data_IF_850383104153
#
_entry.id   IF_850383104153
#
_cell.length_a   1.000
_cell.length_b   1.000
_cell.length_c   1.000
_cell.angle_alpha   90.00
_cell.angle_beta   90.00
_cell.angle_gamma   90.00
#
_symmetry.space_group_name_H-M   'P 1'
#
loop_
_entity.id
_entity.type
_entity.pdbx_description
1 polymer ?
#
# COMPACT_ATOMS: atom_id res chain seq x y z
N UNK A 1 5.07 -5.60 1.67
CA UNK A 1 4.85 -4.89 3.09
C UNK A 1 4.44 -3.78 3.09
N UNK A 2 5.07 -2.31 1.95
CA UNK A 2 4.61 -1.11 2.28
C UNK A 2 3.03 -1.33 1.99
N UNK A 3 2.86 -1.25 0.70
CA UNK A 3 1.26 -1.56 0.54
C UNK A 3 0.36 -1.83 1.41
N UNK A 4 0.76 -3.19 1.90
CA UNK A 4 -0.47 -3.63 2.90
C UNK A 4 -0.36 -2.93 4.13
N UNK A 5 0.50 -1.93 4.42
CA UNK A 5 0.36 -1.22 5.47
C UNK A 5 -0.39 -0.05 5.06
N UNK A 6 -0.26 0.79 3.52
CA UNK A 6 -0.96 1.72 3.18
C UNK A 6 -2.76 1.23 3.23
N UNK A 7 -2.49 0.28 2.63
CA UNK A 7 -4.07 -0.39 2.45
C UNK A 7 -4.40 -0.37 4.14
N UNK A 8 -4.12 -1.15 5.11
CA UNK A 8 -4.58 -1.11 6.78
C UNK A 8 -4.51 0.14 7.12
N UNK A 9 -3.92 1.02 6.36
CA UNK A 9 -4.04 2.25 7.26
C UNK A 9 -5.16 3.56 7.07
N UNK A 10 -6.06 2.74 5.84
CA UNK A 10 -6.55 3.33 4.53
C UNK A 10 -6.18 4.84 4.79
N UNK A 11 -4.41 4.74 4.34
CA UNK A 11 -4.38 5.69 3.59
C UNK A 11 -3.42 6.36 3.00
N UNK A 12 -2.98 6.06 1.82
CA UNK A 12 -2.02 6.41 0.81
C UNK A 12 -1.40 7.39 0.28
N UNK A 13 -1.13 8.58 1.48
CA UNK A 13 -0.57 9.66 1.89
C UNK A 13 -0.32 10.17 -0.18
N UNK A 14 -1.63 10.01 -0.60
CA UNK A 14 -1.92 10.82 -2.09
C UNK A 14 -1.38 12.07 -1.83
N UNK A 15 -0.39 12.58 -2.44
CA UNK A 15 -0.25 14.11 -2.68
C UNK A 15 -1.22 14.76 -4.37
N UNK A 16 -1.41 14.04 -5.20
CA UNK A 16 -2.11 14.08 -6.80
C UNK A 16 -2.04 12.64 -7.10
N UNK A 17 -3.70 13.16 -7.87
CA UNK A 17 -4.26 11.93 -8.89
C UNK A 17 -4.08 12.49 -10.31
N UNK A 18 -3.39 11.50 -10.94
CA UNK A 18 -3.69 11.84 -12.72
C UNK A 18 -4.40 10.65 -12.96
N UNK A 19 -5.67 10.94 -13.51
CA UNK A 19 -6.61 10.34 -14.00
C UNK A 19 -6.72 10.41 -16.21
N UNK A 20 -6.44 9.61 -16.36
CA UNK A 20 -6.79 9.22 -17.80
C UNK A 20 -6.16 8.02 -18.46
N UNK A 21 -5.81 7.64 -19.90
CA UNK A 21 -5.29 7.15 -20.35
C UNK A 21 -3.59 6.91 -20.45
N UNK A 22 -3.06 5.91 -20.21
CA UNK A 22 -1.84 5.50 -19.89
C UNK A 22 -0.97 4.66 -20.90
N UNK A 23 -0.15 5.00 -21.00
CA UNK A 23 0.96 3.50 -22.01
C UNK A 23 1.58 2.88 -21.29
N UNK A 24 2.37 2.00 -20.74
CA UNK A 24 3.15 1.48 -20.65
C UNK A 24 4.19 1.06 -21.69
N UNK A 25 5.64 0.97 -22.10
CA UNK A 25 6.39 0.88 -23.34
C UNK A 25 7.48 0.41 -22.76
N UNK A 26 7.49 -0.62 -23.47
CA UNK A 26 9.09 -1.38 -22.82
C UNK A 26 9.39 -1.75 -21.27
N UNK A 27 8.81 -1.52 -20.74
CA UNK A 27 8.13 -1.57 -19.19
C UNK A 27 8.29 -0.76 -18.01
N UNK A 28 7.76 0.59 -19.16
CA UNK A 28 8.34 1.51 -18.45
C UNK A 28 7.22 2.94 -18.90
N UNK A 29 6.61 3.46 -17.67
CA UNK A 29 5.72 4.43 -17.79
C UNK A 29 5.72 5.75 -17.51
N UNK A 30 6.03 6.71 -18.85
CA UNK A 30 6.32 8.36 -18.46
C UNK A 30 5.09 8.84 -17.25
N UNK A 31 5.63 9.56 -16.61
CA UNK A 31 4.64 10.10 -15.45
C UNK A 31 5.33 11.53 -15.29
N UNK A 32 4.53 12.23 -15.74
CA UNK A 32 5.29 13.90 -15.09
C UNK A 32 5.43 14.15 -14.27
N UNK A 33 6.22 14.74 -13.12
CA UNK A 33 6.12 15.19 -11.79
C UNK A 33 6.86 14.57 -10.68
N UNK A 34 7.02 13.04 -11.15
CA UNK A 34 7.29 12.59 -9.91
C UNK A 34 9.10 12.41 -9.59
N UNK A 35 9.27 12.23 -8.56
CA UNK A 35 10.97 12.51 -7.95
C UNK A 35 11.27 11.04 -8.19
N UNK A 36 12.62 11.18 -8.51
CA UNK A 36 13.67 9.78 -8.10
C UNK A 36 13.36 9.02 -7.05
N UNK A 37 12.88 7.78 -6.89
CA UNK A 37 12.14 7.64 -5.42
C UNK A 37 11.51 7.42 -5.04
N UNK A 38 10.58 8.29 -5.54
CA UNK A 38 8.84 8.64 -5.26
C UNK A 38 7.83 7.92 -5.33
N UNK A 39 7.01 7.27 -4.71
CA UNK A 39 6.10 5.99 -4.27
C UNK A 39 5.22 6.36 -4.89
N UNK A 40 4.41 5.55 -6.31
CA UNK A 40 2.58 5.77 -7.19
C UNK A 40 2.48 5.13 -6.89
N UNK A 41 1.24 4.94 -6.85
CA UNK A 41 0.17 3.84 -7.26
C UNK A 41 -0.54 3.90 -8.44
N UNK A 42 -0.64 2.73 -9.28
CA UNK A 42 -1.73 2.67 -10.13
C UNK A 42 -2.90 2.21 -10.29
N UNK A 43 -4.10 2.63 -10.26
CA UNK A 43 -5.33 1.82 -9.96
C UNK A 43 -6.20 1.86 -11.66
N UNK A 44 -6.32 1.13 -11.59
CA UNK A 44 -7.39 0.54 -13.11
C UNK A 44 -6.54 0.36 -14.25
N UNK A 45 -5.59 -0.35 -14.30
CA UNK A 45 -4.39 -1.45 -14.75
C UNK A 45 -4.95 -2.68 -14.53
N UNK A 46 -5.01 -3.63 -15.49
CA UNK A 46 -4.97 -5.32 -15.82
C UNK A 46 -3.86 -5.65 -15.24
N UNK A 47 -3.00 -5.51 -15.55
CA UNK A 47 -1.11 -6.18 -15.17
C UNK A 47 -0.39 -5.44 -14.33
N UNK A 48 -0.47 -3.92 -14.47
CA UNK A 48 0.25 -3.41 -13.04
C UNK A 48 -0.48 -2.68 -11.70
N UNK A 49 -1.71 -3.01 -12.01
CA UNK A 49 -2.39 -2.64 -10.50
C UNK A 49 -1.04 -2.43 -9.36
N UNK A 50 -1.26 -1.37 -8.38
CA UNK A 50 -0.63 -1.40 -7.47
C UNK A 50 0.30 -0.45 -7.28
N UNK A 51 1.29 -0.75 -5.98
CA UNK A 51 2.22 0.34 -5.46
C UNK A 51 3.70 0.44 -6.73
N UNK A 52 4.43 1.12 -6.79
CA UNK A 52 5.73 1.35 -7.53
C UNK A 52 6.35 2.59 -6.79
N UNK A 53 7.34 1.96 -7.80
CA UNK A 53 8.53 3.34 -7.20
C UNK A 53 8.78 4.37 -8.22
N UNK A 54 9.53 5.82 -8.23
CA UNK A 54 9.99 5.85 -9.46
C UNK A 54 11.26 5.96 -9.52
N UNK A 55 12.24 5.62 -10.84
CA UNK A 55 11.50 5.51 -11.55
C UNK A 55 10.72 4.44 -12.69
N UNK A 56 9.82 4.53 -13.06
CA UNK A 56 8.39 2.99 -12.92
C UNK A 56 9.42 2.05 -14.03
N UNK A 57 9.82 1.33 -13.60
CA UNK A 57 10.19 0.03 -14.82
C UNK A 57 10.15 -1.39 -14.45
N UNK A 58 10.13 -2.20 -15.29
CA UNK A 58 9.61 -3.32 -15.00
C UNK A 58 8.10 -3.80 -15.22
N UNK A 59 7.00 -2.62 -15.35
CA UNK A 59 6.09 -2.87 -15.93
C UNK A 59 5.82 -4.12 -17.02
N UNK A 60 4.74 -4.16 -16.88
CA UNK A 60 3.73 -5.20 -18.38
C UNK A 60 3.37 -4.09 -19.67
N UNK A 61 3.78 -4.23 -20.54
CA UNK A 61 3.37 -3.45 -21.68
C UNK A 61 2.25 -3.21 -21.84
N UNK A 62 1.02 -2.40 -21.46
CA UNK A 62 -0.22 -2.01 -22.20
C UNK A 62 -0.95 -0.57 -22.01
N UNK A 63 -1.70 -0.72 -22.57
CA UNK A 63 -2.54 0.78 -22.44
C UNK A 63 -3.62 0.77 -21.53
N UNK A 64 -3.66 1.33 -20.35
CA UNK A 64 -4.93 1.43 -19.55
C UNK A 64 -5.75 2.33 -19.13
N UNK A 65 -7.01 2.77 -19.19
CA UNK A 65 -7.71 3.24 -18.93
C UNK A 65 -8.00 3.99 -17.61
N UNK A 66 -7.65 4.81 -16.58
CA UNK A 66 -7.28 4.68 -14.77
C UNK A 66 -6.47 5.77 -14.00
N UNK A 67 -5.86 5.63 -13.36
CA UNK A 67 -5.58 6.34 -12.53
C UNK A 67 -4.54 6.65 -11.68
N UNK A 68 -3.09 7.18 -11.87
CA UNK A 68 -2.22 7.72 -11.26
C UNK A 68 -1.81 8.12 -9.86
N UNK A 69 -1.66 7.53 -8.93
CA UNK A 69 -1.55 8.62 -8.27
C UNK A 69 -0.20 8.61 -7.43
N UNK A 70 -0.01 10.20 -7.29
CA UNK A 70 1.70 10.46 -6.62
C UNK A 70 1.76 10.78 -5.00
N UNK A 71 2.54 9.63 -4.64
CA UNK A 71 2.22 9.47 -3.19
C UNK A 71 3.47 10.74 -2.90
N UNK A 72 3.28 11.10 -1.56
CA UNK A 72 4.11 11.60 -0.80
C UNK A 72 4.33 10.63 0.86
N UNK A 73 4.46 9.30 0.67
CA UNK A 73 4.51 8.54 2.06
C UNK A 73 5.75 8.61 2.97
N UNK A 74 5.53 9.52 4.19
CA UNK A 74 6.71 9.43 5.25
C UNK A 74 7.90 8.73 5.42
N UNK A 75 8.85 8.68 5.53
CA UNK A 75 10.06 8.05 5.98
C UNK A 75 9.90 7.51 6.86
N UNK A 76 9.30 8.07 8.45
CA UNK A 76 8.96 6.78 9.17
C UNK A 76 8.14 5.81 8.74
N UNK A 77 6.53 6.07 8.32
CA UNK A 77 6.20 4.99 7.30
C UNK A 77 6.76 3.66 6.44
N UNK A 78 7.69 4.33 5.68
CA UNK A 78 8.43 3.11 5.31
C UNK A 78 9.44 2.37 6.33
N UNK A 79 9.87 3.00 6.78
CA UNK A 79 10.80 2.81 7.66
C UNK A 79 9.76 1.29 8.78
N UNK A 80 8.29 1.80 9.38
CA UNK A 80 8.06 0.97 10.17
C UNK A 80 7.26 0.14 9.37
N UNK A 81 6.97 -0.02 7.83
CA UNK A 81 6.79 -1.16 6.86
C UNK A 81 7.88 -2.28 6.89
N UNK A 82 9.30 -1.52 6.67
CA UNK A 82 10.53 -2.54 6.96
C UNK A 82 10.42 -3.66 8.38
N UNK A 83 9.98 -2.69 9.50
CA UNK A 83 10.29 -3.32 10.74
C UNK A 83 9.14 -4.43 10.77
N UNK A 84 7.85 -4.01 10.46
CA UNK A 84 6.93 -4.96 10.29
C UNK A 84 7.03 -6.01 9.29
N UNK A 85 8.11 -5.89 8.17
CA UNK A 85 8.16 -7.10 7.46
C UNK A 85 8.67 -8.14 8.36
N UNK A 86 10.05 -7.41 8.78
CA UNK A 86 11.37 -8.26 9.50
C UNK A 86 10.42 -8.95 10.95
N UNK A 87 9.74 -8.44 11.44
CA UNK A 87 9.01 -9.06 12.44
C UNK A 87 8.13 -9.94 11.88
N UNK A 88 7.30 -9.47 11.17
CA UNK A 88 6.86 -11.23 10.13
C UNK A 88 7.28 -12.27 9.89
N UNK A 89 8.41 -12.10 9.30
CA UNK A 89 9.54 -12.85 9.16
C UNK A 89 9.93 -13.60 10.18
N UNK A 90 9.94 -13.01 11.24
CA UNK A 90 10.28 -13.99 12.85
C UNK A 90 9.18 -14.81 13.43
N UNK A 91 8.24 -13.64 13.09
CA UNK A 91 6.40 -14.65 13.95
C UNK A 91 5.49 -15.40 12.80
N UNK A 92 6.01 -16.00 11.70
CA UNK A 92 5.51 -16.92 10.66
C UNK A 92 4.00 -17.41 11.65
N UNK A 93 2.88 -16.71 11.49
CA UNK A 93 2.08 -17.39 12.14
C UNK A 93 1.60 -19.15 11.24
N UNK A 94 2.09 -19.65 12.37
CA UNK A 94 1.50 -21.36 11.70
C UNK A 94 0.45 -21.25 12.17
N UNK A 95 -0.53 -22.66 11.89
CA UNK A 95 -1.47 -22.93 12.08
C UNK A 95 -2.16 -22.79 13.13
N UNK A 96 -1.39 -23.40 14.28
CA UNK A 96 -1.62 -23.15 15.53
C UNK A 96 -0.90 -22.06 16.62
N UNK A 97 -1.99 -22.55 17.56
CA UNK A 97 -1.98 -20.99 18.36
C UNK A 97 -1.31 -21.94 19.67
N UNK A 98 -0.98 -22.94 19.84
CA UNK A 98 -0.72 -23.71 21.07
C UNK A 98 0.22 -24.79 20.63
N UNK A 99 1.28 -25.13 21.49
CA UNK A 99 1.56 -27.07 20.77
C UNK A 99 2.22 -27.05 22.22
N UNK A 100 2.03 -28.90 22.19
CA UNK A 100 2.41 -29.58 23.56
C UNK A 100 3.15 -30.76 23.53
N UNK A 101 4.44 -30.65 23.57
CA UNK A 101 4.80 -31.81 22.99
C UNK A 101 6.02 -32.43 23.61
N UNK A 102 6.32 -33.76 24.65
CA UNK A 102 7.04 -34.34 25.32
C UNK A 102 7.20 -33.77 27.07
N UNK A 103 6.28 -32.70 27.54
CA UNK A 103 6.21 -32.39 28.83
C UNK A 103 6.68 -31.09 28.32
N UNK A 104 6.71 -30.56 26.86
CA UNK A 104 7.14 -28.50 26.38
C UNK A 104 5.87 -28.22 26.04
N UNK A 105 5.30 -26.97 26.87
CA UNK A 105 4.25 -26.80 25.84
C UNK A 105 4.28 -24.91 25.79
N UNK A 106 4.09 -24.79 24.65
CA UNK A 106 4.33 -23.83 23.98
C UNK A 106 2.75 -22.62 23.78
N UNK A 107 2.88 -21.72 24.32
CA UNK A 107 1.19 -20.96 23.92
C UNK A 107 1.61 -19.47 23.42
N UNK A 108 1.70 -19.09 21.95
CA UNK A 108 1.64 -18.17 21.69
C UNK A 108 0.62 -16.39 22.02
N UNK A 109 1.11 -15.37 21.93
CA UNK A 109 0.37 -14.36 22.40
C UNK A 109 -0.80 -14.55 21.68
N UNK A 110 -2.09 -14.27 22.42
CA UNK A 110 -3.58 -14.28 21.38
C UNK A 110 -3.83 -12.72 21.14
N UNK A 111 -4.58 -12.33 20.73
CA UNK A 111 -5.42 -11.00 21.06
C UNK A 111 -6.18 -11.29 20.98
N UNK A 112 -7.24 -10.26 21.89
CA UNK A 112 -8.76 -9.84 22.75
C UNK A 112 -9.68 -10.98 22.06
N UNK A 113 -9.56 -11.47 20.49
CA UNK A 113 -10.39 -12.62 19.82
C UNK A 113 -9.76 -14.23 20.07
N UNK A 114 -8.48 -14.29 20.84
CA UNK A 114 -7.99 -15.53 21.39
C UNK A 114 -7.30 -15.93 19.80
N UNK A 115 -7.26 -15.40 18.67
CA UNK A 115 -6.39 -15.43 17.72
C UNK A 115 -4.29 -15.01 18.17
N UNK A 116 -3.92 -15.62 17.29
CA UNK A 116 -2.57 -15.52 17.13
C UNK A 116 -2.58 -13.71 16.29
N UNK A 117 -1.49 -13.45 17.22
CA UNK A 117 -1.08 -11.85 17.58
C UNK A 117 -0.88 -11.57 15.84
N UNK A 118 -1.55 -10.83 14.98
CA UNK A 118 -0.64 -10.48 13.92
C UNK A 118 -0.53 -8.82 13.88
N UNK A 119 0.61 -8.44 13.07
CA UNK A 119 1.42 -7.23 12.66
C UNK A 119 0.30 -6.27 13.08
N UNK A 120 -0.62 -6.46 12.28
CA UNK A 120 -1.78 -5.02 12.87
C UNK A 120 -2.26 -5.21 13.96
N UNK A 121 -2.12 -5.60 15.26
CA UNK A 121 -2.46 -5.88 16.52
C UNK A 121 -1.15 -5.29 17.06
N UNK A 122 0.15 -6.21 16.53
CA UNK A 122 1.43 -6.18 17.12
C UNK A 122 1.98 -4.52 17.38
N UNK A 123 1.88 -3.55 16.20
CA UNK A 123 1.70 -2.34 15.93
C UNK A 123 1.04 -1.49 15.52
N UNK A 124 -0.16 -1.94 16.10
CA UNK A 124 -1.30 -1.49 16.48
C UNK A 124 -1.10 0.48 16.76
N UNK A 125 0.01 0.57 17.91
CA UNK A 125 -0.08 1.60 18.58
C UNK A 125 0.85 2.96 17.68
N UNK A 126 1.87 2.47 16.89
CA UNK A 126 2.38 3.19 15.99
C UNK A 126 1.80 3.49 14.86
N UNK A 127 0.90 2.31 14.31
CA UNK A 127 0.52 2.92 13.02
C UNK A 127 -0.99 4.08 13.40
N UNK A 128 -1.79 4.06 14.40
CA UNK A 128 -3.02 4.91 14.99
C UNK A 128 -2.58 6.50 14.38
N UNK A 129 -1.26 6.55 15.14
CA UNK A 129 -0.88 8.40 14.34
C UNK A 129 -1.23 8.56 12.41
N UNK A 130 -1.04 7.53 11.73
CA UNK A 130 -0.90 7.45 10.43
C UNK A 130 -2.39 7.46 9.66
N UNK A 131 -3.45 6.08 10.64
CA UNK A 131 -4.55 5.92 10.36
C UNK A 131 -5.41 7.24 9.47
N UNK A 132 -6.37 7.06 8.22
CA UNK A 132 -6.86 8.03 7.95
C UNK A 132 -8.55 7.68 8.43
N UNK A 133 -9.59 7.96 8.53
CA UNK A 133 -10.79 7.84 8.64
C UNK A 133 -11.58 7.33 7.37
N UNK A 134 -12.47 6.22 7.12
CA UNK A 134 -12.77 5.92 6.03
C UNK A 134 -13.39 7.18 5.32
N UNK A 135 -13.87 8.06 4.21
CA UNK A 135 -14.31 9.07 3.78
C UNK A 135 -14.57 8.36 2.76
N UNK A 136 -16.60 8.29 2.79
CA UNK A 136 -17.04 7.46 2.17
C UNK A 136 -17.66 8.12 0.66
N UNK A 137 -16.65 9.44 0.37
CA UNK A 137 -16.79 10.48 -0.69
C UNK A 137 -15.88 10.37 -1.82
N UNK A 138 -15.18 9.08 -1.61
CA UNK A 138 -14.17 8.91 -2.50
C UNK A 138 -14.83 7.39 -3.95
N UNK A 139 -16.04 8.44 -4.17
CA UNK A 139 -16.53 7.67 -5.71
C UNK A 139 -15.04 7.78 -7.04
N UNK A 140 -14.27 6.88 -7.06
CA UNK A 140 -13.45 6.73 -8.42
C UNK A 140 -13.85 7.46 -9.23
N UNK A 141 -13.70 8.45 -10.08
CA UNK A 141 -13.92 9.49 -11.30
C UNK A 141 -14.07 8.20 -12.10
N UNK A 142 -15.27 9.16 -12.47
CA UNK A 142 -15.48 8.32 -14.07
C UNK A 142 -14.52 8.91 -15.16
N UNK A 143 -13.91 8.03 -15.77
CA UNK A 143 -12.81 8.60 -16.84
C UNK A 143 -13.49 9.16 -17.51
N UNK A 144 -13.71 10.36 -18.15
CA UNK A 144 -14.25 11.09 -19.57
C UNK A 144 -12.75 11.45 -20.32
N UNK A 145 -12.30 10.94 -21.10
CA UNK A 145 -11.40 11.26 -22.32
C UNK A 145 -10.78 12.48 -22.22
N UNK A 146 -9.96 13.02 -21.44
CA UNK A 146 -9.41 14.15 -21.38
C UNK A 146 -7.73 13.71 -21.38
N UNK A 147 -6.23 14.47 -21.62
CA UNK A 147 -5.07 14.02 -21.20
C UNK A 147 -4.87 14.77 -19.74
N UNK A 148 -4.30 13.68 -19.24
CA UNK A 148 -4.24 13.85 -17.55
C UNK A 148 -3.86 15.66 -16.87
N UNK A 149 -4.87 15.56 -16.61
CA UNK A 149 -4.84 17.06 -15.75
C UNK A 149 -4.93 17.09 -14.34
N UNK A 150 -3.45 17.27 -13.66
CA UNK A 150 -3.98 17.36 -12.50
C UNK A 150 -4.97 17.75 -11.59
N UNK A 151 -5.90 16.90 -10.49
CA UNK A 151 -6.95 17.02 -10.24
C UNK A 151 -6.60 17.13 -8.78
N UNK A 152 -7.36 18.16 -7.92
CA UNK A 152 -7.04 18.74 -6.37
C UNK A 152 -6.49 17.84 -5.81
N UNK A 153 -5.48 18.02 -4.62
CA UNK A 153 -4.88 17.27 -3.60
C UNK A 153 -5.69 16.43 -2.71
N UNK A 154 -5.10 14.95 -2.76
CA UNK A 154 -5.94 14.04 -1.94
C UNK A 154 -5.87 14.44 -0.65
N UNK A 155 -5.73 15.32 0.06
CA UNK A 155 -6.18 15.87 1.56
C UNK A 155 -6.63 17.20 1.20
N UNK A 156 -8.04 17.26 1.99
CA UNK A 156 -8.18 18.47 2.83
C UNK A 156 -7.94 18.31 4.69
#
# INVERSE_FOLDING_TARGET
MLEAVLTHLNNWFCREVYAGTFTVTSGTLALPDLADGQYFRIVGSVFNDGLHQSPAAGLTDETFTGAVWALAVPKSVVTLAEEIKAWAAKNQLGAYTSESFGGYSYTRATNAKGAAVGWQDAFAAQLAPYRKLRDTSMVAPTPKGTPPTPRKPCWR
#
